data_IF_148639989284
#
_entry.id   IF_148639989284
#
_cell.length_a   1.000
_cell.length_b   1.000
_cell.length_c   1.000
_cell.angle_alpha   90.00
_cell.angle_beta   90.00
_cell.angle_gamma   90.00
#
_symmetry.space_group_name_H-M   'P 1'
#
loop_
_entity.id
_entity.type
_entity.pdbx_description
1 polymer ?
#
# COMPACT_ATOMS: atom_id res chain seq x y z
N UNK A 1 13.05 -19.12 -15.33
CA UNK A 1 14.16 -18.13 -14.85
C UNK A 1 13.61 -17.23 -13.63
N UNK A 2 14.30 -17.18 -12.34
CA UNK A 2 13.84 -16.43 -11.63
C UNK A 2 13.26 -14.63 -11.69
N UNK A 3 12.95 -14.04 -11.17
CA UNK A 3 12.92 -12.52 -11.45
C UNK A 3 13.88 -12.19 -10.27
N UNK A 4 14.79 -11.25 -11.04
CA UNK A 4 15.74 -10.46 -10.52
C UNK A 4 15.24 -9.47 -9.29
N UNK A 5 15.34 -9.84 -8.45
CA UNK A 5 14.87 -8.90 -7.05
C UNK A 5 15.74 -7.88 -6.86
N UNK A 6 15.37 -6.52 -6.92
CA UNK A 6 16.30 -5.09 -7.18
C UNK A 6 16.22 -5.00 -5.49
N UNK A 7 17.01 -5.18 -4.46
CA UNK A 7 17.44 -5.32 -2.65
C UNK A 7 17.67 -3.38 -3.15
N UNK A 8 17.03 -2.89 -1.50
CA UNK A 8 16.50 -1.69 -1.07
C UNK A 8 17.63 -1.43 -0.05
N UNK A 9 18.50 -0.96 0.50
CA UNK A 9 18.73 -0.35 1.61
C UNK A 9 17.52 0.72 2.25
N UNK A 10 17.27 0.53 3.70
CA UNK A 10 16.13 1.29 3.99
C UNK A 10 14.91 1.17 3.98
N UNK A 11 14.62 -0.37 3.53
CA UNK A 11 13.36 -0.93 2.93
C UNK A 11 12.20 -0.29 3.48
N UNK A 12 12.19 -0.47 5.02
CA UNK A 12 10.94 -0.15 5.81
C UNK A 12 10.51 0.71 5.44
N UNK A 13 11.62 1.75 5.58
CA UNK A 13 11.61 3.53 5.90
C UNK A 13 10.99 3.70 4.10
N UNK A 14 11.40 3.43 3.08
CA UNK A 14 11.05 3.33 1.77
C UNK A 14 9.40 2.83 1.45
N UNK A 15 9.22 1.69 2.10
CA UNK A 15 7.96 1.20 2.32
C UNK A 15 6.72 2.30 2.80
N UNK A 16 7.42 2.46 4.13
CA UNK A 16 6.29 3.07 4.71
C UNK A 16 5.98 4.48 3.48
N UNK A 17 7.01 5.38 2.97
CA UNK A 17 6.95 6.62 2.37
C UNK A 17 6.12 6.55 1.51
N UNK A 18 6.20 5.36 0.60
CA UNK A 18 5.46 4.86 -0.42
C UNK A 18 3.80 4.49 -0.12
N UNK A 19 3.61 3.96 1.22
CA UNK A 19 1.97 3.70 1.30
C UNK A 19 1.41 4.85 1.76
N UNK A 20 2.69 5.95 2.45
CA UNK A 20 1.86 6.78 2.82
C UNK A 20 1.34 8.37 1.80
N UNK A 21 2.36 8.19 0.90
CA UNK A 21 1.56 8.76 -0.36
C UNK A 21 0.65 8.24 -1.20
N UNK A 22 0.42 7.00 -1.12
CA UNK A 22 -0.50 6.27 -1.98
C UNK A 22 -1.83 6.39 -1.21
N UNK A 23 -1.89 6.61 -0.05
CA UNK A 23 -3.00 6.12 1.12
C UNK A 23 -3.45 7.54 1.59
N UNK A 24 -2.61 8.14 2.03
CA UNK A 24 -2.52 9.77 2.47
C UNK A 24 -1.59 10.32 2.95
N UNK A 25 -1.36 11.29 2.15
CA UNK A 25 -0.28 11.67 1.43
C UNK A 25 0.17 13.20 2.30
N UNK A 26 -0.92 13.78 3.20
CA UNK A 26 -0.23 15.03 4.02
C UNK A 26 -0.27 14.21 5.79
N UNK A 27 0.19 14.61 6.73
CA UNK A 27 0.88 14.53 8.07
C UNK A 27 -0.98 14.51 8.58
N UNK A 28 -2.31 15.41 8.44
CA UNK A 28 -3.10 15.49 8.80
C UNK A 28 -3.81 14.70 8.12
N UNK A 29 -4.02 14.38 7.23
CA UNK A 29 -4.67 12.61 6.67
C UNK A 29 -4.55 11.79 7.33
N UNK A 30 -3.25 11.20 7.69
CA UNK A 30 -2.50 10.17 8.75
C UNK A 30 -3.10 10.44 10.20
N UNK A 31 -3.33 11.49 10.69
CA UNK A 31 -3.65 11.79 11.76
C UNK A 31 -5.07 11.33 12.44
N UNK A 32 -5.77 11.82 11.35
CA UNK A 32 -7.30 12.01 11.50
C UNK A 32 -8.50 10.78 11.45
N UNK A 33 -9.27 10.09 11.70
CA UNK A 33 -10.16 9.59 11.16
C UNK A 33 -10.94 10.05 9.97
N UNK A 34 -11.19 9.16 9.18
CA UNK A 34 -11.28 9.33 7.53
C UNK A 34 -11.96 8.26 7.44
N UNK A 35 -13.13 8.70 6.07
CA UNK A 35 -13.89 7.31 5.42
C UNK A 35 -13.46 7.00 3.92
N UNK A 36 -13.24 6.11 4.01
CA UNK A 36 -12.82 5.33 2.59
C UNK A 36 -13.74 4.23 2.23
N UNK A 37 -14.63 4.18 1.31
CA UNK A 37 -15.43 2.95 1.01
C UNK A 37 -16.27 2.81 1.93
N UNK A 38 -16.98 3.95 2.98
CA UNK A 38 -18.21 3.51 3.66
C UNK A 38 -17.45 3.23 5.24
N UNK A 39 -15.91 3.04 5.05
CA UNK A 39 -14.99 2.19 6.55
C UNK A 39 -14.60 3.34 7.22
N UNK A 40 -14.80 3.48 8.56
CA UNK A 40 -13.12 3.97 9.56
C UNK A 40 -12.26 3.74 9.00
N UNK A 41 -11.27 4.91 8.57
CA UNK A 41 -9.91 4.41 8.34
C UNK A 41 -9.01 5.56 8.78
N UNK A 42 -7.70 5.32 9.31
CA UNK A 42 -7.19 6.23 10.26
C UNK A 42 -5.58 6.16 9.26
N UNK A 43 -4.56 6.76 9.77
CA UNK A 43 -2.90 6.70 9.71
C UNK A 43 -2.89 6.79 8.26
N UNK A 44 -1.60 5.18 7.69
CA UNK A 44 -1.22 5.07 6.38
C UNK A 44 -2.22 4.55 5.66
N UNK A 45 -3.72 4.39 5.64
CA UNK A 45 -4.81 3.53 5.10
C UNK A 45 -5.32 2.35 5.60
N UNK A 46 -5.12 2.69 7.23
CA UNK A 46 -5.92 1.45 8.16
C UNK A 46 -7.11 1.22 8.00
N UNK A 47 -7.66 0.57 7.45
CA UNK A 47 -8.95 0.30 7.62
C UNK A 47 -9.30 -0.51 8.62
N UNK A 48 -10.21 -0.31 9.51
CA UNK A 48 -10.54 -0.48 10.77
C UNK A 48 -11.30 -1.58 10.44
N UNK A 49 -12.00 -2.31 9.19
CA UNK A 49 -13.31 -3.08 9.44
C UNK A 49 -12.35 -4.07 8.49
N UNK A 50 -12.09 -3.57 7.27
CA UNK A 50 -11.24 -4.58 6.40
C UNK A 50 -9.79 -5.40 6.85
N UNK A 51 -9.34 -4.37 7.98
CA UNK A 51 -8.21 -4.72 8.88
C UNK A 51 -8.35 -6.03 9.65
N UNK A 52 -9.59 -5.98 10.03
CA UNK A 52 -10.23 -7.08 11.29
C UNK A 52 -9.55 -6.70 12.60
N UNK A 53 -9.38 -7.72 13.40
CA UNK A 53 -9.33 -7.30 14.99
C UNK A 53 -7.40 -6.58 15.14
N UNK A 54 -6.54 -7.21 13.95
CA UNK A 54 -5.24 -7.06 14.61
C UNK A 54 -5.29 -5.79 13.95
N UNK A 55 -5.42 -5.10 13.03
CA UNK A 55 -5.47 -3.49 12.46
C UNK A 55 -5.80 -2.81 13.81
N UNK A 56 -7.42 -3.12 13.90
CA UNK A 56 -8.13 -2.97 15.10
C UNK A 56 -7.01 -2.69 16.67
N UNK A 57 -6.88 -3.74 17.11
CA UNK A 57 -5.87 -3.45 17.96
C UNK A 57 -4.33 -3.12 17.92
N UNK A 58 -3.41 -3.03 16.76
CA UNK A 58 -2.53 -2.29 16.88
C UNK A 58 -2.78 -0.75 16.73
N UNK A 59 -4.24 -0.30 16.00
CA UNK A 59 -3.94 1.07 16.19
C UNK A 59 -4.77 1.23 17.54
N UNK A 60 -5.08 0.91 18.65
CA UNK A 60 -5.65 1.08 19.95
C UNK A 60 -4.21 0.86 20.43
N UNK A 61 -3.46 0.28 20.18
CA UNK A 61 -2.03 0.52 21.10
C UNK A 61 -1.52 1.53 20.66
N UNK A 62 -1.08 1.51 19.54
CA UNK A 62 -0.52 3.22 19.32
C UNK A 62 -0.71 4.47 19.50
N UNK A 63 -2.58 4.06 20.08
CA UNK A 63 -3.40 4.98 20.43
C UNK A 63 -2.70 4.99 22.17
N UNK A 64 -2.20 4.22 22.96
CA UNK A 64 -2.33 3.66 24.13
C UNK A 64 -2.82 3.31 24.80
N UNK A 65 -3.71 2.47 24.28
CA UNK A 65 -4.66 1.39 25.02
C UNK A 65 -3.43 0.29 25.58
N UNK A 66 -4.33 -0.19 26.64
CA UNK A 66 -3.29 -1.28 27.08
C UNK A 66 -4.33 -3.14 26.69
N UNK A 67 -3.67 -3.86 26.23
CA UNK A 67 -3.95 -5.37 25.97
C UNK A 67 -3.66 -6.33 26.93
N UNK A 68 -3.82 -7.17 27.65
CA UNK A 68 -3.99 -7.94 28.22
C UNK A 68 -3.03 -9.12 27.18
N UNK A 69 -1.56 -9.27 27.10
CA UNK A 69 -1.70 -10.17 26.06
C UNK A 69 -1.61 -12.14 26.40
N UNK A 70 -1.70 -11.94 27.49
CA UNK A 70 -2.13 -13.70 28.51
C UNK A 70 -3.72 -14.00 27.86
N UNK A 71 -4.46 -13.20 27.10
CA UNK A 71 -5.93 -13.59 27.39
C UNK A 71 -6.61 -13.67 25.99
N UNK A 72 -5.41 -14.17 24.78
CA UNK A 72 -5.96 -14.36 23.69
C UNK A 72 -7.25 -15.52 23.34
N UNK A 73 -7.23 -16.27 24.24
CA UNK A 73 -8.98 -17.43 24.67
C UNK A 73 -10.16 -16.45 25.88
N UNK A 74 -10.73 -16.38 25.09
CA UNK A 74 -12.05 -15.90 26.28
C UNK A 74 -12.72 -16.85 26.84
N UNK A 75 -12.45 -16.82 27.95
CA UNK A 75 -13.43 -17.55 28.61
C UNK A 75 -13.74 -16.75 29.90
N UNK A 76 -13.01 -15.51 30.29
CA UNK A 76 -13.46 -14.58 31.06
C UNK A 76 -13.28 -14.97 32.49
N UNK A 77 -12.74 -16.15 32.98
CA UNK A 77 -12.29 -16.31 34.65
C UNK A 77 -10.53 -15.85 34.84
N UNK A 78 -10.06 -14.31 34.71
CA UNK A 78 -8.99 -14.24 35.48
C UNK A 78 -9.12 -12.79 35.63
N UNK A 79 -9.29 -11.99 34.32
CA UNK A 79 -8.74 -10.58 34.01
C UNK A 79 -9.14 -9.56 35.43
N UNK A 80 -8.16 -9.03 35.71
CA UNK A 80 -7.76 -8.35 37.12
C UNK A 80 -9.16 -7.28 36.52
N UNK A 81 -9.48 -6.11 37.96
CA UNK A 81 -10.61 -5.42 37.67
C UNK A 81 -10.46 -4.26 36.36
N UNK A 82 -9.41 -3.53 37.12
CA UNK A 82 -8.76 -2.50 36.02
C UNK A 82 -8.58 -2.84 35.03
N UNK A 83 -8.04 -4.05 34.35
CA UNK A 83 -8.06 -4.69 32.86
C UNK A 83 -9.13 -4.58 32.16
N UNK A 84 -10.70 -5.00 33.08
CA UNK A 84 -11.99 -5.56 32.73
C UNK A 84 -12.19 -4.25 32.37
N UNK A 85 -12.34 -2.65 32.48
CA UNK A 85 -12.27 -1.64 32.84
C UNK A 85 -11.87 -0.96 31.52
N UNK A 86 -10.84 -0.98 30.97
CA UNK A 86 -9.76 -1.08 29.78
C UNK A 86 -10.10 -1.78 28.76
N UNK A 87 -10.54 -3.35 28.62
CA UNK A 87 -11.32 -3.94 27.79
C UNK A 87 -13.03 -3.46 27.42
N UNK A 88 -13.43 -2.86 28.18
CA UNK A 88 -14.61 -2.39 28.11
C UNK A 88 -14.62 -1.10 26.60
N UNK A 89 -13.83 -0.26 27.21
CA UNK A 89 -13.58 0.78 26.15
C UNK A 89 -13.04 0.65 25.17
N UNK A 90 -12.45 -0.56 24.75
CA UNK A 90 -11.87 -1.35 23.69
C UNK A 90 -12.64 -1.94 22.58
N UNK A 91 -13.85 -2.80 23.35
CA UNK A 91 -14.53 -2.80 23.10
C UNK A 91 -15.60 -2.26 22.41
N UNK A 92 -16.39 -1.38 23.09
CA UNK A 92 -16.99 -0.33 22.44
C UNK A 92 -16.46 0.24 21.57
N UNK A 93 -15.15 1.05 21.35
CA UNK A 93 -14.47 1.26 20.50
C UNK A 93 -14.04 0.35 18.95
N UNK A 94 -14.11 -1.03 19.31
CA UNK A 94 -14.52 -2.07 18.26
C UNK A 94 -16.09 -2.10 17.51
N UNK A 95 -16.68 -2.03 18.66
CA UNK A 95 -18.19 -2.28 17.80
C UNK A 95 -18.21 -1.11 17.05
N UNK A 96 -17.82 0.39 17.34
CA UNK A 96 -18.19 1.24 16.29
C UNK A 96 -17.16 1.05 14.83
N UNK A 97 -15.86 0.78 14.89
CA UNK A 97 -15.05 0.36 13.76
C UNK A 97 -16.23 -0.81 12.53
N UNK A 98 -16.34 -1.71 14.08
CA UNK A 98 -17.04 -2.99 12.75
C UNK A 98 -18.87 -2.52 12.55
N UNK A 99 -19.32 -1.62 13.25
CA UNK A 99 -20.19 -1.03 12.55
C UNK A 99 -20.13 0.05 11.76
N UNK A 100 -19.45 0.29 11.22
CA UNK A 100 -18.67 0.92 10.21
C UNK A 100 -18.51 2.29 10.67
N UNK A 101 -18.63 3.21 12.03
CA UNK A 101 -19.04 4.64 12.39
C UNK A 101 -18.22 5.15 12.16
N UNK A 102 -18.24 6.24 11.18
CA UNK A 102 -17.37 7.06 10.67
C UNK A 102 -17.28 8.39 11.36
N UNK A 103 -18.62 8.46 11.89
CA UNK A 103 -18.55 10.01 13.29
C UNK A 103 -17.48 9.71 14.16
N UNK A 104 -16.60 10.46 14.04
CA UNK A 104 -15.63 10.72 15.31
C UNK A 104 -16.02 11.44 16.49
N UNK A 105 -16.84 12.34 16.34
CA UNK A 105 -17.77 12.46 17.81
C UNK A 105 -18.06 11.20 18.94
N UNK A 106 -18.35 10.00 18.16
CA UNK A 106 -18.86 8.97 18.78
C UNK A 106 -17.45 8.11 19.91
N UNK A 107 -16.65 8.46 18.50
CA UNK A 107 -15.01 7.74 19.43
C UNK A 107 -14.84 8.41 20.47
N UNK A 108 -14.71 9.99 19.93
CA UNK A 108 -14.29 10.67 21.46
C UNK A 108 -15.19 10.82 22.08
N UNK A 109 -16.72 10.42 22.37
CA UNK A 109 -16.77 10.29 23.81
C UNK A 109 -16.73 9.18 24.41
N UNK A 110 -16.52 8.16 23.76
CA UNK A 110 -15.92 6.98 24.61
C UNK A 110 -14.38 7.59 25.12
N UNK A 111 -13.70 7.77 24.74
CA UNK A 111 -12.43 8.57 24.94
C UNK A 111 -12.49 9.37 26.07
N UNK A 112 -13.68 10.36 26.36
CA UNK A 112 -14.02 11.96 27.55
C UNK A 112 -14.31 10.64 28.30
N UNK A 113 -15.35 9.56 28.44
CA UNK A 113 -15.33 8.54 29.43
C UNK A 113 -14.32 7.95 29.67
N UNK A 114 -13.49 7.62 29.02
CA UNK A 114 -11.84 6.95 29.46
C UNK A 114 -11.51 7.71 30.15
N UNK A 115 -11.03 8.93 29.91
CA UNK A 115 -10.56 9.89 30.68
C UNK A 115 -11.12 10.27 32.10
N UNK A 116 -12.37 10.39 31.91
CA UNK A 116 -13.26 10.78 33.48
C UNK A 116 -13.07 9.65 33.92
N UNK A 117 -12.58 8.58 33.66
CA UNK A 117 -12.80 7.04 34.84
C UNK A 117 -12.25 7.29 35.93
N UNK A 118 -12.86 7.65 37.56
CA UNK A 118 -12.23 8.13 38.78
C UNK A 118 -11.79 6.88 39.71
N UNK A 119 -11.96 5.46 39.03
CA UNK A 119 -11.62 4.84 39.53
C UNK A 119 -10.01 4.60 40.06
N UNK A 120 -9.24 4.30 41.00
CA UNK A 120 -8.21 3.94 41.53
C UNK A 120 -7.27 3.29 41.07
N UNK A 121 -7.57 1.61 40.86
CA UNK A 121 -7.20 0.65 40.49
C UNK A 121 -7.18 0.50 38.90
N UNK A 122 -7.75 1.37 38.43
CA UNK A 122 -7.97 1.99 36.90
C UNK A 122 -6.75 2.89 36.85
N UNK A 123 -6.41 3.60 37.25
CA UNK A 123 -5.98 4.98 37.14
C UNK A 123 -4.47 4.38 37.48
N UNK A 124 -4.31 3.28 38.25
CA UNK A 124 -3.10 2.62 38.35
C UNK A 124 -2.61 1.78 37.31
N UNK A 125 -3.56 1.52 36.81
CA UNK A 125 -2.90 0.50 35.75
C UNK A 125 -2.95 1.62 34.08
N UNK A 126 -3.89 2.23 34.08
CA UNK A 126 -3.99 3.82 32.78
C UNK A 126 -3.86 4.71 33.47
N UNK A 127 -2.44 5.75 33.82
CA UNK A 127 -2.74 7.18 34.01
C UNK A 127 -3.43 8.19 33.66
N UNK A 128 -4.10 8.93 34.33
CA UNK A 128 -5.29 9.90 33.53
C UNK A 128 -4.44 10.74 32.68
N UNK A 129 -2.87 11.36 32.70
CA UNK A 129 -2.62 11.70 31.91
C UNK A 129 -2.14 11.38 30.54
N UNK A 130 -2.27 9.81 30.43
CA UNK A 130 -1.95 8.99 29.26
C UNK A 130 -3.52 8.52 28.46
N UNK A 131 -4.48 8.97 28.98
CA UNK A 131 -5.69 8.92 28.56
C UNK A 131 -5.82 9.78 27.31
N UNK A 132 -6.33 9.17 26.25
CA UNK A 132 -6.68 10.32 25.25
C UNK A 132 -8.09 10.97 25.28
N UNK A 133 -8.58 12.29 24.94
CA UNK A 133 -10.16 12.56 24.31
C UNK A 133 -9.78 12.72 22.71
N UNK A 134 -9.30 12.39 22.21
CA UNK A 134 -9.69 12.66 21.06
C UNK A 134 -8.81 11.07 20.29
N UNK A 135 -9.82 10.87 19.04
CA UNK A 135 -9.55 9.59 18.35
C UNK A 135 -8.88 10.01 17.27
N UNK A 136 -7.57 10.26 17.09
CA UNK A 136 -6.26 10.97 16.33
C UNK A 136 -5.17 10.16 16.83
N UNK A 137 -4.41 9.94 16.12
CA UNK A 137 -2.80 10.04 16.16
C UNK A 137 -1.79 11.45 16.18
N UNK A 138 -1.19 12.02 17.50
CA UNK A 138 -0.76 12.49 17.87
C UNK A 138 0.30 13.51 17.04
N UNK A 139 1.27 12.35 16.44
CA UNK A 139 2.50 12.37 14.93
C UNK A 139 2.36 11.11 14.37
N UNK A 140 3.30 12.03 13.24
CA UNK A 140 2.91 10.92 12.34
C UNK A 140 4.04 9.53 12.46
N UNK A 141 4.82 10.03 13.99
CA UNK A 141 5.67 8.76 14.82
C UNK A 141 4.57 7.71 15.35
N UNK A 142 3.96 7.61 15.48
CA UNK A 142 2.95 7.14 15.89
C UNK A 142 2.28 6.37 14.60
N UNK A 143 1.89 6.78 13.95
CA UNK A 143 1.19 6.01 12.41
C UNK A 143 2.49 5.44 12.45
N UNK A 144 4.01 5.52 11.92
CA UNK A 144 4.89 4.93 11.79
C UNK A 144 5.18 3.34 12.31
N UNK A 145 4.98 3.84 13.85
CA UNK A 145 4.89 2.28 14.92
C UNK A 145 3.98 1.50 14.64
N UNK A 146 2.51 2.16 14.33
CA UNK A 146 1.71 1.09 13.74
C UNK A 146 1.74 0.69 12.66
N UNK A 147 2.30 1.15 11.78
CA UNK A 147 2.57 0.40 10.16
C UNK A 147 3.72 -0.35 10.74
N UNK A 148 4.97 -0.18 11.32
CA UNK A 148 5.88 -1.30 11.54
C UNK A 148 4.90 -2.58 11.86
N UNK A 149 4.21 -2.17 13.27
CA UNK A 149 3.47 -3.51 13.85
C UNK A 149 2.78 -4.10 12.80
N UNK A 150 2.14 -3.74 12.00
CA UNK A 150 1.01 -4.08 11.04
C UNK A 150 1.68 -4.88 10.12
N UNK A 151 2.41 -3.99 9.31
CA UNK A 151 3.73 -4.36 8.50
C UNK A 151 4.36 -6.02 8.95
N UNK A 152 4.79 -6.50 10.13
CA UNK A 152 5.87 -7.03 10.55
C UNK A 152 4.76 -8.46 10.36
N UNK A 153 3.46 -8.28 11.54
CA UNK A 153 1.81 -9.34 12.29
C UNK A 153 1.29 -9.62 10.98
N UNK A 154 0.91 -8.33 10.39
CA UNK A 154 -0.13 -8.87 9.41
C UNK A 154 -0.04 -8.64 7.38
N UNK A 155 0.49 -7.36 6.86
CA UNK A 155 0.54 -7.25 6.05
C UNK A 155 1.80 -7.76 4.93
N UNK A 156 3.36 -8.17 5.57
CA UNK A 156 4.22 -9.12 4.70
C UNK A 156 4.05 -10.29 4.57
N UNK A 157 2.91 -11.08 5.94
CA UNK A 157 3.07 -12.49 5.38
C UNK A 157 1.53 -12.72 4.27
N UNK A 158 0.56 -11.37 4.47
CA UNK A 158 -0.24 -11.87 3.54
C UNK A 158 0.16 -11.74 1.88
N UNK A 159 1.37 -10.65 1.43
CA UNK A 159 2.10 -10.37 0.30
C UNK A 159 3.06 -12.16 0.23
N UNK A 160 3.60 -12.41 1.21
CA UNK A 160 4.73 -13.39 0.96
C UNK A 160 4.06 -14.50 0.83
N UNK A 161 3.18 -15.13 1.34
CA UNK A 161 2.54 -16.15 1.23
C UNK A 161 1.97 -16.85 -0.38
N UNK A 162 1.32 -15.35 -0.85
CA UNK A 162 0.83 -15.06 -2.49
C UNK A 162 2.04 -15.76 -3.33
N UNK A 163 3.45 -15.52 -3.10
CA UNK A 163 4.54 -15.75 -3.72
C UNK A 163 5.09 -17.33 -3.46
N UNK A 164 5.72 -17.75 -4.37
CA UNK A 164 6.54 -19.08 -4.50
C UNK A 164 6.98 -19.50 -3.08
N UNK A 165 7.38 -20.70 -3.13
CA UNK A 165 7.42 -21.15 -1.51
C UNK A 165 8.79 -20.58 -1.34
N UNK A 166 9.34 -20.79 -0.48
CA UNK A 166 10.56 -20.08 -0.10
C UNK A 166 11.48 -18.20 -0.16
N UNK A 167 10.12 -17.67 -0.44
CA UNK A 167 10.39 -16.01 -0.74
C UNK A 167 10.31 -15.60 0.71
N UNK A 168 10.02 -15.83 1.63
CA UNK A 168 10.00 -14.97 2.59
C UNK A 168 11.60 -15.62 3.15
N UNK A 169 12.67 -16.26 2.97
CA UNK A 169 13.59 -16.29 3.15
C UNK A 169 14.71 -15.65 2.17
N UNK A 170 14.10 -14.78 1.57
CA UNK A 170 14.87 -14.73 0.41
C UNK A 170 15.01 -13.18 0.66
N UNK A 171 16.32 -12.47 1.15
CA UNK A 171 16.45 -11.30 1.66
C UNK A 171 16.43 -10.08 0.65
N UNK A 172 16.76 -10.92 -0.78
CA UNK A 172 16.87 -9.67 -1.69
C UNK A 172 15.41 -9.50 -2.66
N UNK A 173 14.58 -10.68 -2.45
CA UNK A 173 12.92 -10.80 -2.65
C UNK A 173 12.50 -9.48 -1.48
N UNK A 174 12.95 -10.11 -0.44
CA UNK A 174 12.00 -9.17 0.83
C UNK A 174 12.36 -7.93 0.97
N UNK A 175 13.36 -7.70 0.94
CA UNK A 175 13.62 -6.49 0.64
C UNK A 175 13.92 -5.37 -0.57
N UNK A 176 13.24 -5.70 -1.46
CA UNK A 176 13.31 -5.23 -2.77
C UNK A 176 12.27 -3.97 -3.43
N UNK A 177 12.57 -3.02 -4.37
CA UNK A 177 11.40 -2.17 -4.78
C UNK A 177 10.13 -3.11 -5.06
N UNK A 178 10.60 -4.24 -5.83
CA UNK A 178 9.55 -4.85 -6.40
C UNK A 178 8.10 -5.55 -5.32
N UNK A 179 9.11 -5.52 -4.33
CA UNK A 179 8.30 -6.21 -2.85
C UNK A 179 7.42 -4.73 -2.46
N UNK A 180 7.66 -3.53 -2.51
CA UNK A 180 7.23 -2.64 -2.15
C UNK A 180 5.86 -1.97 -2.88
N UNK A 181 5.79 -2.83 -4.18
CA UNK A 181 4.68 -2.57 -5.03
C UNK A 181 3.65 -3.54 -4.53
N UNK A 182 4.51 -4.88 -4.48
CA UNK A 182 3.20 -6.37 -4.00
C UNK A 182 2.65 -5.71 -2.74
N UNK A 183 3.90 -5.40 -1.30
CA UNK A 183 2.78 -4.50 -0.30
C UNK A 183 1.53 -3.77 -0.40
N UNK A 184 1.88 -2.30 -1.62
CA UNK A 184 0.70 -1.23 -1.87
C UNK A 184 0.02 -1.94 -2.36
N UNK A 185 -0.48 -3.30 -3.71
CA UNK A 185 -1.18 -4.31 -4.12
C UNK A 185 -2.28 -5.00 -2.72
N UNK A 186 -1.60 -5.45 -1.90
CA UNK A 186 -1.95 -6.23 -0.69
C UNK A 186 -2.22 -5.43 0.37
N UNK A 187 -2.00 -4.34 0.52
CA UNK A 187 -2.31 -2.75 0.91
C UNK A 187 -3.98 -2.41 0.90
N UNK A 188 -3.79 -2.39 -0.47
CA UNK A 188 -5.21 -2.27 -1.25
C UNK A 188 -6.35 -3.17 -0.72
N UNK A 189 -6.06 -3.73 -1.89
CA UNK A 189 -6.78 -5.88 -2.18
C UNK A 189 -5.80 -6.79 -2.05
N UNK A 190 -5.82 -7.93 -1.22
CA UNK A 190 -4.88 -8.84 -1.75
C UNK A 190 -5.29 -10.15 -2.75
N UNK A 191 -6.49 -9.79 -3.00
CA UNK A 191 -6.72 -10.28 -4.35
C UNK A 191 -6.15 -9.49 -5.63
N UNK A 192 -5.65 -8.31 -5.36
CA UNK A 192 -4.74 -7.91 -6.38
C UNK A 192 -3.20 -8.44 -7.02
N UNK A 193 -3.13 -9.23 -5.87
CA UNK A 193 -1.82 -10.20 -6.38
C UNK A 193 -2.45 -11.92 -7.07
N UNK A 194 -3.59 -11.19 -7.70
CA UNK A 194 -4.56 -12.46 -8.12
C UNK A 194 -3.34 -13.65 -9.19
N UNK A 195 -4.13 -15.16 -9.24
CA UNK A 195 -3.31 -15.94 -10.07
C UNK A 195 -2.82 -15.87 -11.06
N UNK A 196 -2.76 -14.78 -12.07
CA UNK A 196 -2.05 -14.49 -13.29
C UNK A 196 -0.43 -13.90 -13.23
N UNK A 197 -0.79 -12.68 -11.80
CA UNK A 197 0.31 -12.08 -11.49
C UNK A 197 1.64 -13.09 -10.53
N UNK A 198 0.57 -13.76 -9.91
CA UNK A 198 1.72 -15.18 -9.05
C UNK A 198 2.28 -15.92 -10.23
N UNK A 199 1.40 -16.58 -10.91
CA UNK A 199 2.19 -17.11 -11.96
C UNK A 199 3.04 -16.54 -12.85
N UNK A 200 2.99 -15.28 -13.36
CA UNK A 200 4.31 -14.92 -13.79
C UNK A 200 5.52 -14.36 -12.82
N UNK A 201 5.16 -13.86 -11.45
CA UNK A 201 6.30 -13.98 -10.80
C UNK A 201 6.76 -15.02 -10.63
N UNK A 202 5.89 -16.49 -10.55
CA UNK A 202 6.69 -17.70 -10.05
C UNK A 202 7.37 -18.15 -11.49
N UNK A 203 6.99 -18.03 -12.90
CA UNK A 203 7.76 -18.36 -13.81
C UNK A 203 9.22 -17.18 -14.39
N UNK A 204 9.33 -15.98 -13.25
CA UNK A 204 10.33 -14.87 -13.36
C UNK A 204 10.11 -14.18 -14.89
N UNK A 205 8.57 -14.30 -14.94
CA UNK A 205 8.04 -13.14 -16.60
C UNK A 205 8.16 -12.10 -16.17
N UNK A 206 9.04 -10.90 -15.80
CA UNK A 206 8.74 -9.56 -15.21
C UNK A 206 7.92 -9.15 -16.18
N UNK A 207 7.86 -9.00 -17.72
CA UNK A 207 7.09 -8.30 -18.83
C UNK A 207 5.31 -8.40 -18.37
N UNK A 208 5.38 -10.01 -17.85
CA UNK A 208 3.84 -10.51 -17.77
C UNK A 208 3.45 -9.55 -16.41
N UNK A 209 4.55 -9.88 -15.35
CA UNK A 209 4.29 -9.37 -14.13
C UNK A 209 3.96 -7.68 -14.29
N UNK A 210 4.61 -7.13 -14.83
CA UNK A 210 4.17 -5.93 -14.82
C UNK A 210 2.89 -5.24 -15.59
N UNK A 211 2.63 -5.86 -16.77
CA UNK A 211 1.65 -5.88 -17.41
C UNK A 211 0.21 -6.24 -16.52
N UNK A 212 0.34 -7.29 -15.69
CA UNK A 212 -0.84 -7.45 -14.92
C UNK A 212 -1.16 -6.10 -13.95
N UNK A 213 -0.14 -6.14 -13.29
CA UNK A 213 -0.13 -4.86 -12.49
C UNK A 213 -0.79 -3.70 -13.26
N UNK A 214 -0.09 -3.27 -14.15
CA UNK A 214 -0.17 -1.73 -15.39
C UNK A 214 -1.93 -1.86 -15.69
N UNK A 215 -2.39 -3.19 -16.47
CA UNK A 215 -3.45 -3.35 -16.85
C UNK A 215 -4.90 -3.98 -16.51
N UNK A 216 -4.33 -5.27 -15.74
CA UNK A 216 -5.30 -6.21 -14.77
C UNK A 216 -5.86 -6.10 -13.77
N UNK A 217 -5.08 -5.30 -13.08
CA UNK A 217 -5.46 -4.66 -11.54
C UNK A 217 -6.34 -3.39 -11.41
N UNK A 218 -7.37 -2.92 -12.31
CA UNK A 218 -8.25 -2.29 -12.33
C UNK A 218 -9.25 -3.02 -12.40
N UNK A 219 -10.39 -2.74 -12.14
CA UNK A 219 -11.78 -3.31 -12.20
C UNK A 219 -12.63 -2.71 -13.57
N UNK A 220 -12.63 -3.23 -14.43
CA UNK A 220 -13.95 -2.91 -15.20
C UNK A 220 -15.23 -2.59 -15.15
N UNK A 221 -15.83 -2.73 -13.94
CA UNK A 221 -16.90 -3.27 -13.51
C UNK A 221 -17.49 -1.52 -12.73
N UNK A 222 -16.19 -1.42 -11.61
CA UNK A 222 -16.08 0.06 -10.87
C UNK A 222 -17.06 1.14 -12.01
N UNK A 223 -17.17 2.28 -11.44
CA UNK A 223 -17.38 3.31 -11.98
C UNK A 223 -15.85 4.23 -12.68
N UNK A 224 -16.46 4.98 -13.45
CA UNK A 224 -15.15 5.62 -14.45
C UNK A 224 -14.13 6.73 -13.22
N UNK A 225 -14.91 7.05 -12.77
CA UNK A 225 -14.06 8.07 -11.85
C UNK A 225 -13.03 7.36 -10.70
N UNK A 226 -13.48 6.49 -9.96
CA UNK A 226 -12.54 5.72 -9.84
C UNK A 226 -11.81 4.79 -10.13
N UNK A 227 -12.21 4.17 -11.31
CA UNK A 227 -11.06 3.58 -12.45
C UNK A 227 -10.28 4.03 -12.68
N UNK A 228 -10.09 5.68 -13.30
CA UNK A 228 -9.01 7.06 -13.66
C UNK A 228 -8.27 6.80 -12.32
N UNK A 229 -9.13 7.18 -10.87
CA UNK A 229 -8.11 6.79 -9.83
C UNK A 229 -6.98 6.08 -10.27
N UNK A 230 -7.72 4.64 -9.99
CA UNK A 230 -6.90 3.52 -10.15
C UNK A 230 -5.92 3.14 -10.87
N UNK A 231 -6.32 3.84 -12.29
CA UNK A 231 -5.35 3.75 -13.43
C UNK A 231 -4.00 4.63 -12.93
N UNK A 232 -4.23 5.69 -12.80
CA UNK A 232 -3.12 6.58 -11.73
C UNK A 232 -2.11 6.13 -10.88
N UNK A 233 -2.74 4.56 -9.62
CA UNK A 233 -2.28 4.37 -9.10
C UNK A 233 -1.22 3.11 -9.67
N UNK A 234 -2.07 2.28 -10.64
CA UNK A 234 -1.61 1.39 -11.30
C UNK A 234 -0.40 1.52 -12.11
N UNK A 235 -0.46 2.95 -13.25
CA UNK A 235 0.86 3.51 -13.75
C UNK A 235 2.28 3.41 -13.20
N UNK A 236 2.09 4.46 -11.33
CA UNK A 236 3.21 4.49 -10.63
C UNK A 236 3.81 3.10 -10.07
N UNK A 237 2.72 2.43 -9.45
CA UNK A 237 2.84 0.70 -9.05
C UNK A 237 3.90 0.13 -10.19
N UNK A 238 3.50 -0.01 -11.29
CA UNK A 238 4.10 -0.42 -12.64
C UNK A 238 5.50 0.26 -12.92
N UNK A 239 5.52 1.20 -13.09
CA UNK A 239 6.44 1.93 -13.13
C UNK A 239 7.59 1.61 -12.02
N UNK A 240 7.23 1.39 -10.48
CA UNK A 240 8.71 1.23 -9.54
C UNK A 240 8.77 -0.07 -9.69
N UNK A 241 7.86 -1.14 -10.23
CA UNK A 241 8.22 -2.73 -10.19
C UNK A 241 9.08 -2.96 -11.60
N UNK A 242 8.62 -1.48 -12.40
CA UNK A 242 9.68 -2.25 -13.85
C UNK A 242 9.67 -2.86 -14.72
N UNK A 243 9.36 -2.48 -16.00
CA UNK A 243 9.20 -3.23 -17.16
C UNK A 243 10.76 -4.29 -17.20
N UNK A 244 11.30 -3.24 -17.47
CA UNK A 244 13.30 -3.59 -17.15
C UNK A 244 13.74 -3.96 -16.03
N UNK A 245 14.49 -4.58 -16.61
CA UNK A 245 15.41 -5.60 -14.96
C UNK A 245 16.50 -4.15 -14.84
N UNK A 246 16.97 -3.92 -15.84
CA UNK A 246 17.69 -2.65 -16.25
C UNK A 246 18.14 -2.06 -17.40
N UNK A 247 17.19 -0.97 -17.22
CA UNK A 247 16.52 0.33 -18.09
C UNK A 247 18.15 0.25 -19.27
N UNK A 248 18.98 0.45 -18.24
CA UNK A 248 20.36 1.20 -19.02
C UNK A 248 21.34 -0.23 -20.18
N UNK A 249 20.45 -1.79 -19.66
CA UNK A 249 21.08 -3.12 -20.19
C UNK A 249 20.45 -3.73 -20.60
N UNK A 250 19.31 -3.39 -21.39
CA UNK A 250 18.52 -4.04 -21.96
C UNK A 250 19.11 -5.59 -22.25
N UNK A 251 18.77 -7.05 -22.08
CA UNK A 251 19.19 -8.28 -22.88
C UNK A 251 18.19 -8.82 -24.07
N UNK A 252 18.77 -9.36 -24.92
CA UNK A 252 17.85 -9.60 -26.40
C UNK A 252 17.06 -10.26 -25.87
N UNK A 253 17.54 -11.34 -24.68
CA UNK A 253 16.21 -12.18 -24.34
C UNK A 253 14.85 -11.68 -23.17
N UNK A 254 15.25 -10.58 -22.97
CA UNK A 254 13.98 -9.75 -22.40
C UNK A 254 13.38 -9.23 -23.29
N UNK A 255 14.26 -8.26 -24.25
CA UNK A 255 13.55 -7.63 -25.36
C UNK A 255 12.54 -8.61 -26.01
N UNK A 256 12.88 -9.55 -26.33
CA UNK A 256 12.33 -10.71 -26.80
C UNK A 256 10.64 -10.93 -26.00
N UNK A 257 11.14 -11.52 -24.54
CA UNK A 257 9.69 -11.45 -23.80
C UNK A 257 8.91 -9.93 -23.64
N UNK A 258 9.38 -9.21 -23.52
CA UNK A 258 9.08 -7.71 -23.25
C UNK A 258 7.45 -7.66 -24.73
N UNK A 259 8.16 -7.94 -25.56
CA UNK A 259 7.60 -7.90 -27.38
C UNK A 259 6.34 -9.42 -27.29
N UNK A 260 6.50 -10.14 -26.69
CA UNK A 260 6.02 -11.36 -26.80
C UNK A 260 4.71 -11.20 -25.96
N UNK A 261 5.01 -10.26 -24.38
CA UNK A 261 4.24 -10.01 -23.81
C UNK A 261 3.31 -8.82 -24.36
N UNK A 262 3.63 -7.77 -25.15
CA UNK A 262 2.82 -6.93 -25.98
C UNK A 262 2.12 -7.44 -27.21
N UNK A 263 2.56 -8.41 -27.89
CA UNK A 263 1.95 -9.19 -28.31
C UNK A 263 0.85 -9.71 -28.51
N UNK A 264 0.70 -10.49 -27.13
CA UNK A 264 -0.05 -11.31 -26.25
C UNK A 264 -1.41 -10.05 -26.10
N UNK A 265 -0.96 -8.96 -25.89
CA UNK A 265 -2.03 -7.94 -24.96
C UNK A 265 -1.98 -7.07 -25.81
N UNK A 266 -2.14 -7.02 -26.68
CA UNK A 266 -1.92 -5.40 -27.74
C UNK A 266 -2.94 -4.74 -27.67
N UNK A 267 -4.11 -5.29 -27.91
CA UNK A 267 -5.60 -4.85 -27.90
C UNK A 267 -5.88 -4.52 -26.13
N UNK A 268 -5.14 -5.13 -25.71
CA UNK A 268 -6.02 -4.93 -23.74
C UNK A 268 -5.16 -3.33 -23.67
N UNK A 269 -3.65 -3.40 -23.87
CA UNK A 269 -3.02 -2.62 -23.77
C UNK A 269 -2.97 -0.96 -24.35
N UNK A 270 -3.84 -1.12 -25.89
CA UNK A 270 -4.38 0.03 -26.58
C UNK A 270 -5.48 0.45 -25.75
N UNK A 271 -6.30 -0.29 -25.57
CA UNK A 271 -7.86 0.15 -25.01
C UNK A 271 -7.53 0.69 -23.85
N UNK A 272 -6.76 0.23 -23.12
CA UNK A 272 -6.24 0.82 -21.62
C UNK A 272 -5.85 1.96 -21.80
N UNK A 273 -4.74 2.05 -22.50
CA UNK A 273 -3.74 3.42 -22.89
C UNK A 273 -4.46 4.57 -23.10
N UNK A 274 -5.64 4.15 -24.29
CA UNK A 274 -6.84 5.18 -24.93
C UNK A 274 -7.57 5.41 -23.91
N UNK A 275 -7.84 4.51 -22.90
CA UNK A 275 -8.92 5.09 -21.90
C UNK A 275 -8.05 6.57 -20.77
N UNK A 276 -7.00 5.54 -20.40
CA UNK A 276 -6.38 6.65 -19.06
C UNK A 276 -4.93 7.12 -19.34
N UNK A 277 -4.31 6.88 -20.69
CA UNK A 277 -3.22 6.92 -20.29
C UNK A 277 -2.39 8.13 -21.83
N UNK A 278 -1.72 8.19 -22.50
CA UNK A 278 -1.45 8.50 -23.70
C UNK A 278 -1.86 7.21 -24.60
N UNK A 279 -2.98 7.30 -25.64
CA UNK A 279 -3.03 6.55 -27.27
C UNK A 279 -1.86 6.42 -27.54
N UNK A 280 -1.07 5.39 -28.08
CA UNK A 280 -0.07 5.24 -28.57
C UNK A 280 -0.07 6.32 -30.03
N UNK A 281 -1.21 6.69 -30.66
CA UNK A 281 -1.33 7.37 -31.96
C UNK A 281 -1.41 8.43 -32.15
N UNK A 282 -1.85 8.99 -30.61
CA UNK A 282 -2.41 10.51 -30.43
C UNK A 282 -1.20 10.81 -29.48
N UNK A 283 -0.85 12.62 -29.62
CA UNK A 283 -0.52 13.40 -29.17
C UNK A 283 -1.03 14.05 -28.09
N UNK A 284 -2.24 13.89 -27.43
CA UNK A 284 -2.92 14.77 -26.71
C UNK A 284 -3.91 14.41 -26.25
N UNK A 285 -3.72 13.76 -25.21
CA UNK A 285 -5.07 12.95 -24.51
C UNK A 285 -5.02 13.93 -23.38
N UNK A 286 -6.73 14.07 -23.18
CA UNK A 286 -7.49 14.76 -22.57
C UNK A 286 -7.70 14.01 -21.06
N UNK A 287 -7.09 13.10 -20.85
CA UNK A 287 -7.29 12.61 -19.92
C UNK A 287 -6.04 11.61 -18.88
N UNK A 288 -5.07 12.00 -19.26
CA UNK A 288 -3.42 11.40 -19.04
C UNK A 288 -3.49 11.55 -17.63
N UNK A 289 -3.57 9.85 -17.35
CA UNK A 289 -3.34 9.74 -15.68
C UNK A 289 -1.86 9.00 -15.84
N UNK A 290 -0.86 8.93 -16.81
CA UNK A 290 0.17 9.23 -16.61
C UNK A 290 1.06 10.53 -16.04
N UNK A 291 0.80 11.91 -17.02
CA UNK A 291 0.94 13.37 -16.37
C UNK A 291 0.73 13.61 -14.93
N UNK A 292 -0.52 13.06 -14.45
CA UNK A 292 -1.09 13.01 -13.22
C UNK A 292 -0.43 12.15 -12.14
N UNK A 293 0.05 10.73 -12.64
CA UNK A 293 0.71 10.10 -11.66
C UNK A 293 2.19 10.73 -11.44
N UNK A 294 3.32 11.44 -12.82
CA UNK A 294 3.78 12.10 -12.81
C UNK A 294 4.06 13.27 -11.15
N UNK A 295 3.28 14.36 -11.90
CA UNK A 295 2.93 15.20 -10.59
C UNK A 295 3.11 14.98 -9.14
N UNK A 296 1.44 13.96 -9.39
CA UNK A 296 1.54 13.46 -7.59
C UNK A 296 2.12 13.05 -7.11
N UNK A 297 3.26 11.73 -8.11
CA UNK A 297 3.88 10.90 -7.51
C UNK A 297 5.57 10.89 -7.18
N UNK A 298 5.85 12.13 -8.39
CA UNK A 298 7.59 12.90 -8.14
C UNK A 298 8.15 12.27 -7.58
N UNK A 299 8.19 12.35 -5.58
CA UNK A 299 9.19 12.41 -5.00
C UNK A 299 8.98 10.34 -4.38
N UNK A 300 8.32 9.77 -4.96
CA UNK A 300 8.18 8.23 -4.92
C UNK A 300 9.29 7.84 -6.07
N UNK A 301 9.01 8.55 -7.64
CA UNK A 301 9.36 8.30 -8.60
C UNK A 301 11.26 7.55 -8.10
N UNK A 302 11.54 8.91 -7.61
CA UNK A 302 13.49 9.02 -7.40
C UNK A 302 13.66 7.53 -6.61
N UNK A 303 12.31 7.28 -5.81
CA UNK A 303 12.89 5.68 -4.97
C UNK A 303 12.92 4.81 -5.78
N UNK A 304 12.16 4.53 -6.93
CA UNK A 304 12.72 3.38 -7.95
C UNK A 304 13.26 3.98 -8.97
N UNK A 305 14.12 5.42 -9.37
CA UNK A 305 14.99 5.15 -10.27
C UNK A 305 16.56 5.07 -9.48
N UNK A 306 16.62 5.27 -8.23
CA UNK A 306 18.00 5.53 -7.27
C UNK A 306 18.63 4.40 -7.25
N UNK A 307 18.05 3.07 -7.53
CA UNK A 307 18.32 1.37 -7.27
C UNK A 307 19.13 1.16 -8.84
N UNK A 308 19.32 1.87 -9.90
CA UNK A 308 19.88 1.59 -11.02
C UNK A 308 21.59 2.51 -10.79
N UNK A 309 22.19 1.79 -10.51
CA UNK A 309 23.85 2.65 -10.40
C UNK A 309 23.98 4.20 -10.26
N UNK A 310 24.82 4.55 -9.53
CA UNK A 310 25.09 5.75 -9.36
C UNK A 310 25.89 6.21 -10.55
N UNK A 311 24.92 7.55 -11.53
CA UNK A 311 26.03 8.69 -12.25
C UNK A 311 25.24 8.81 -13.17
N UNK A 312 24.46 10.41 -13.18
CA UNK A 312 24.55 11.01 -14.13
C UNK A 312 23.31 11.62 -14.52
N UNK A 313 22.59 12.45 -14.30
CA UNK A 313 21.80 13.96 -14.45
C UNK A 313 20.43 13.82 -14.73
N UNK A 314 19.74 14.64 -14.03
CA UNK A 314 18.42 14.54 -13.25
C UNK A 314 17.49 14.82 -14.41
N UNK A 315 16.67 14.01 -15.14
CA UNK A 315 15.99 14.03 -16.31
C UNK A 315 15.05 15.45 -15.92
N UNK A 316 14.42 16.48 -17.22
CA UNK A 316 13.77 17.14 -16.93
C UNK A 316 12.49 17.42 -16.13
N UNK A 317 11.94 18.28 -15.27
CA UNK A 317 10.34 17.74 -14.96
C UNK A 317 9.44 17.05 -15.44
N UNK A 318 9.52 16.88 -17.00
CA UNK A 318 8.56 16.62 -18.03
C UNK A 318 8.60 15.22 -18.73
N UNK A 319 10.25 14.49 -18.01
CA UNK A 319 10.15 13.45 -18.88
C UNK A 319 10.25 12.65 -18.19
N UNK A 320 9.49 12.32 -16.78
CA UNK A 320 9.48 11.15 -15.88
C UNK A 320 9.08 10.05 -15.70
N UNK A 321 7.63 9.86 -16.80
CA UNK A 321 7.03 8.59 -17.13
C UNK A 321 7.30 8.56 -18.52
N UNK A 322 7.61 9.45 -19.42
CA UNK A 322 7.52 9.44 -20.84
C UNK A 322 8.28 8.16 -21.58
N UNK A 323 9.22 7.97 -21.00
CA UNK A 323 10.68 7.51 -21.59
C UNK A 323 10.48 6.25 -21.34
N UNK A 324 9.65 5.02 -20.93
CA UNK A 324 9.25 3.57 -20.85
C UNK A 324 8.40 3.32 -22.11
N UNK A 325 7.28 4.14 -22.50
CA UNK A 325 6.52 4.43 -23.96
C UNK A 325 7.07 4.44 -25.28
N UNK A 326 8.33 5.11 -25.33
CA UNK A 326 8.74 5.13 -26.93
C UNK A 326 9.48 4.33 -27.09
N UNK A 327 8.71 3.15 -27.97
CA UNK A 327 8.63 2.07 -28.66
C UNK A 327 9.47 3.34 -29.85
N UNK A 328 10.68 2.88 -30.27
CA UNK A 328 11.69 3.73 -31.44
C UNK A 328 10.45 4.17 -32.79
N UNK A 329 11.09 4.58 -33.25
CA UNK A 329 10.03 5.13 -34.16
C UNK A 329 10.79 4.87 -35.65
N UNK A 330 11.80 4.00 -35.44
CA UNK A 330 12.67 3.62 -36.68
C UNK A 330 13.00 2.47 -36.79
N UNK A 331 12.00 1.16 -36.44
CA UNK A 331 11.51 0.05 -36.88
C UNK A 331 9.99 -0.57 -37.70
N UNK A 332 10.48 0.66 -39.08
CA UNK A 332 9.85 0.25 -40.26
C UNK A 332 11.05 -0.38 -40.47
N UNK A 333 10.99 -1.65 -40.93
CA UNK A 333 11.95 -2.04 -42.10
C UNK A 333 11.15 -3.04 -43.26
N UNK A 334 11.45 -2.45 -44.07
CA UNK A 334 10.72 -2.88 -45.37
C UNK A 334 9.83 -4.00 -45.72
#
# INVERSE_FOLDING_TARGET
MSLNWHFLNDFTDRLYAFICRMEASTENERLILSRVNGNPTIGAGFDLVSGGDKVRKAVLEGMGFYFDDEDDDYDGYGVSHQQAIENDYVRRLKELMEAHVTDVSQYNQILLERRNNTDPAYAALVPVDSRRTEFRFYSDAEVRSVFDSLWINVYRNRVLNLLPAGSGSNTALTESKEIIVLASLGWNNAGLIGPSLREAIRQGNRAEAWFEIRYRSNDPDQAEKIRAGIAKRRFMESQVFGLYDNPQEVSAAEAKNIFRMLQNHRQTIMDYEAAFGHAPDTDSPTNDRIAAANHDYTTIIDLAQKCVGTGGQRPDDDELIASNIYLAPDCYLN
#
